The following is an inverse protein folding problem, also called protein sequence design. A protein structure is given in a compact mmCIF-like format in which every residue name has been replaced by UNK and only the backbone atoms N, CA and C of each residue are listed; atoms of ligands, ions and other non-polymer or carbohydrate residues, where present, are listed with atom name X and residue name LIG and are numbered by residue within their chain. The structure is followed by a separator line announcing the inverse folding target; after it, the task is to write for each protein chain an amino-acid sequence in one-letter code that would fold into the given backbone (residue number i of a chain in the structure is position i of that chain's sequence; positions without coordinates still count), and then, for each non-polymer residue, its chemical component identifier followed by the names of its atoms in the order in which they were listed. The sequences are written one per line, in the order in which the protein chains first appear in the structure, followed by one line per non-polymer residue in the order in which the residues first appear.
data_IF_176877956112
#
_entry.id   IF_176877956112
#
_cell.length_a   1.000
_cell.length_b   1.000
_cell.length_c   1.000
_cell.angle_alpha   90.00
_cell.angle_beta   90.00
_cell.angle_gamma   90.00
#
_symmetry.space_group_name_H-M   'P 1'
#
loop_
_entity.id
_entity.type
_entity.pdbx_description
1 polymer ?
#
# COMPACT_ATOMS: atom_id res chain seq x y z
N UNK A 1 28.20 12.38 19.37
CA UNK A 1 27.07 11.60 18.58
C UNK A 1 27.26 10.23 17.58
N UNK A 2 26.56 9.15 17.76
CA UNK A 2 26.68 8.08 17.38
C UNK A 2 25.34 8.70 16.20
N UNK A 3 25.68 8.31 14.77
CA UNK A 3 25.20 8.50 13.74
C UNK A 3 24.68 6.97 13.91
N UNK A 4 23.12 6.87 14.28
CA UNK A 4 22.81 5.84 14.35
C UNK A 4 22.76 5.24 12.88
N UNK A 5 23.48 4.18 12.36
CA UNK A 5 23.33 3.35 10.80
C UNK A 5 21.94 3.29 10.72
N UNK A 6 20.91 4.13 9.68
CA UNK A 6 19.85 3.62 9.00
C UNK A 6 19.76 2.36 9.23
N UNK A 7 19.03 1.66 9.24
CA UNK A 7 18.34 0.64 8.63
C UNK A 7 18.41 0.15 7.41
N UNK A 8 18.56 -0.68 7.07
CA UNK A 8 18.76 -0.94 5.68
C UNK A 8 17.57 -1.73 5.63
N UNK A 9 16.40 -0.82 5.17
CA UNK A 9 15.03 -1.33 4.71
C UNK A 9 15.35 -1.75 3.33
N UNK A 10 14.90 -2.96 3.50
CA UNK A 10 14.95 -3.98 2.39
C UNK A 10 14.52 -2.85 0.99
N UNK A 11 15.58 -2.44 -0.13
CA UNK A 11 14.67 -1.14 -1.02
C UNK A 11 13.34 -1.96 -1.66
N UNK A 12 13.52 -2.97 -1.49
CA UNK A 12 12.01 -3.61 -1.77
C UNK A 12 11.02 -3.51 -1.20
N UNK A 13 10.63 -3.52 0.50
CA UNK A 13 9.93 -3.07 1.56
C UNK A 13 9.50 -2.20 1.28
N UNK A 14 10.67 -0.86 0.84
CA UNK A 14 10.52 0.66 1.11
C UNK A 14 9.52 0.96 -0.26
N UNK A 15 10.14 0.35 -1.65
CA UNK A 15 8.95 0.65 -3.17
C UNK A 15 7.76 -0.35 -2.53
N UNK A 16 7.74 -1.22 -1.94
CA UNK A 16 6.33 -1.81 -1.57
C UNK A 16 5.13 -0.86 -1.00
N UNK A 17 5.70 -0.33 -0.08
CA UNK A 17 5.26 0.77 0.98
C UNK A 17 4.69 2.07 0.12
N UNK A 18 5.47 2.54 -1.15
CA UNK A 18 5.01 3.55 -1.67
C UNK A 18 3.93 3.12 -2.61
N UNK A 19 4.31 1.99 -3.41
CA UNK A 19 3.36 1.33 -4.29
C UNK A 19 1.66 1.38 -3.14
N UNK A 20 1.84 0.73 -2.08
CA UNK A 20 0.57 0.42 -1.18
C UNK A 20 -0.03 1.66 -1.11
N UNK A 21 0.56 2.73 -1.02
CA UNK A 21 0.25 3.75 -0.28
C UNK A 21 -0.63 4.59 -1.54
N UNK A 22 0.48 4.18 -2.54
CA UNK A 22 -0.03 5.08 -3.76
C UNK A 22 -1.66 4.07 -4.32
N UNK A 23 -1.26 3.09 -4.07
CA UNK A 23 -2.72 1.87 -4.63
C UNK A 23 -3.91 2.62 -3.37
N UNK A 24 -3.55 2.86 -2.34
CA UNK A 24 -4.61 3.79 -1.38
C UNK A 24 -4.93 5.04 -1.74
N UNK A 25 -4.02 5.89 -2.13
CA UNK A 25 -4.60 7.11 -1.82
C UNK A 25 -5.10 7.80 -2.83
N UNK A 26 -4.70 6.80 -4.77
CA UNK A 26 -4.45 7.15 -5.77
C UNK A 26 -3.51 7.93 -6.46
N UNK A 27 -2.85 9.03 -5.41
CA UNK A 27 -1.73 10.27 -5.34
C UNK A 27 -1.51 11.08 -4.60
N UNK A 28 -0.33 10.99 -4.55
CA UNK A 28 0.40 11.63 -3.73
C UNK A 28 1.51 12.84 -3.91
N UNK A 29 2.01 13.50 -2.77
CA UNK A 29 3.53 14.03 -3.14
C UNK A 29 4.59 13.56 -2.80
N UNK A 30 5.85 13.71 -3.18
CA UNK A 30 7.17 13.05 -2.60
C UNK A 30 7.51 13.80 -1.34
N UNK A 31 6.86 15.06 -0.83
CA UNK A 31 7.01 15.71 0.31
C UNK A 31 6.61 14.65 1.26
N UNK A 32 5.16 14.56 0.77
CA UNK A 32 4.35 13.25 2.39
C UNK A 32 5.11 11.92 2.24
N UNK A 33 4.95 11.09 1.44
CA UNK A 33 6.06 10.46 0.96
C UNK A 33 7.31 10.09 1.93
N UNK A 34 7.82 11.11 1.94
CA UNK A 34 9.23 11.36 2.24
C UNK A 34 8.79 11.64 3.45
N UNK A 35 8.16 11.91 4.04
CA UNK A 35 7.58 12.36 5.78
C UNK A 35 7.16 11.20 6.38
N UNK A 36 6.31 10.68 5.62
CA UNK A 36 6.03 9.45 5.62
C UNK A 36 6.91 8.22 6.19
N UNK A 37 7.47 8.08 5.36
CA UNK A 37 8.52 6.96 5.36
C UNK A 37 10.01 7.27 6.16
N UNK A 38 9.77 8.31 6.54
CA UNK A 38 11.16 9.07 7.27
C UNK A 38 12.29 9.06 6.53
N UNK A 39 12.57 8.95 5.14
CA UNK A 39 13.45 9.06 4.48
C UNK A 39 13.46 10.44 3.53
N UNK A 40 14.46 11.08 3.20
CA UNK A 40 14.86 12.27 2.02
C UNK A 40 13.73 12.10 0.64
N UNK A 41 13.46 13.21 0.26
CA UNK A 41 12.76 13.54 -0.87
C UNK A 41 13.60 12.67 -2.08
N UNK A 42 14.60 13.05 -1.88
CA UNK A 42 15.51 11.99 -3.17
C UNK A 42 15.54 10.90 -3.31
N UNK A 43 15.68 9.85 -1.94
CA UNK A 43 15.49 8.82 -2.33
C UNK A 43 13.99 8.24 -2.76
N UNK A 44 13.16 9.16 -2.27
CA UNK A 44 11.25 8.74 -2.95
C UNK A 44 11.72 9.02 -4.38
N UNK A 45 12.05 9.97 -4.60
CA UNK A 45 12.06 10.31 -6.51
C UNK A 45 12.95 9.02 -6.90
N UNK A 46 14.43 8.81 -6.83
CA UNK A 46 15.18 7.50 -6.86
C UNK A 46 13.85 6.19 -6.99
N UNK A 47 13.23 5.85 -5.72
CA UNK A 47 12.44 4.51 -6.01
C UNK A 47 11.40 4.68 -6.70
N UNK A 48 10.94 6.32 -6.54
CA UNK A 48 9.86 6.43 -7.96
C UNK A 48 10.33 6.08 -9.68
N UNK A 49 11.23 6.41 -9.66
CA UNK A 49 11.84 5.98 -10.99
C UNK A 49 11.93 4.53 -11.08
N UNK A 50 12.38 4.21 -10.08
CA UNK A 50 12.88 2.39 -10.25
C UNK A 50 11.58 1.76 -10.66
N UNK A 51 10.58 2.54 -9.92
CA UNK A 51 8.84 1.98 -9.72
C UNK A 51 8.37 1.96 -11.49
N UNK A 52 8.89 3.33 -11.58
CA UNK A 52 7.90 3.49 -13.25
C UNK A 52 8.58 2.53 -14.20
N UNK A 53 9.27 2.01 -14.37
CA UNK A 53 9.83 0.72 -14.83
C UNK A 53 8.83 -0.22 -14.83
N UNK A 54 8.32 -0.60 -13.68
CA UNK A 54 7.38 -1.57 -13.48
C UNK A 54 6.04 -1.81 -13.10
N UNK A 55 5.66 -0.41 -12.34
CA UNK A 55 4.09 -0.17 -12.19
C UNK A 55 3.79 1.00 -13.15
N UNK A 56 2.50 1.13 -13.15
CA UNK A 56 2.03 2.30 -14.06
C UNK A 56 2.35 3.56 -13.56
N UNK A 57 2.81 4.01 -13.27
CA UNK A 57 3.35 5.78 -12.18
C UNK A 57 3.13 6.94 -13.14
N UNK A 58 2.54 7.74 -12.92
CA UNK A 58 2.33 9.13 -13.44
C UNK A 58 2.83 10.58 -12.69
N UNK A 59 4.07 10.73 -13.48
CA UNK A 59 4.45 12.18 -12.21
C UNK A 59 3.63 13.33 -12.74
N UNK A 60 3.02 13.95 -11.99
CA UNK A 60 2.01 15.56 -12.23
C UNK A 60 2.88 16.24 -11.79
N UNK A 61 3.27 16.61 -12.72
CA UNK A 61 4.02 18.39 -12.85
C UNK A 61 3.02 19.66 -12.16
N UNK A 62 3.40 20.20 -11.33
CA UNK A 62 2.56 21.08 -10.12
C UNK A 62 3.27 22.41 -9.84
N UNK A 63 2.85 23.58 -9.59
CA UNK A 63 3.82 24.56 -9.31
C UNK A 63 4.88 24.42 -7.77
N UNK A 64 4.11 23.48 -6.76
CA UNK A 64 3.92 23.99 -5.77
C UNK A 64 4.93 21.98 -5.14
N UNK A 65 5.20 21.23 -5.74
CA UNK A 65 5.97 20.11 -5.93
C UNK A 65 5.16 19.09 -6.58
N UNK A 66 5.44 19.11 -7.30
CA UNK A 66 4.29 18.05 -8.54
C UNK A 66 4.39 16.27 -7.38
N UNK A 67 2.91 15.65 -7.94
CA UNK A 67 2.40 14.43 -6.81
C UNK A 67 3.15 13.37 -8.40
N UNK A 68 3.07 12.25 -7.45
CA UNK A 68 2.81 10.76 -7.91
C UNK A 68 1.79 10.24 -7.74
N UNK A 69 1.14 9.96 -8.93
CA UNK A 69 -0.12 8.85 -9.59
C UNK A 69 -0.33 7.39 -9.57
N UNK A 70 -0.82 6.93 -9.36
CA UNK A 70 -0.96 5.86 -9.91
C UNK A 70 -2.27 5.52 -11.04
N UNK A 71 -2.13 5.28 -12.43
CA UNK A 71 -2.87 4.84 -13.36
C UNK A 71 -4.28 4.83 -12.65
N UNK A 72 -5.12 5.18 -13.02
CA UNK A 72 -6.28 5.01 -13.16
C UNK A 72 -6.77 3.54 -13.21
N UNK A 73 -6.39 2.76 -14.78
CA UNK A 73 -6.89 1.89 -14.60
C UNK A 73 -5.89 0.41 -13.98
N UNK A 74 -4.93 1.45 -13.06
CA UNK A 74 -3.96 -0.06 -12.48
C UNK A 74 -4.79 -0.17 -11.03
N UNK A 75 -5.48 -1.05 -10.91
CA UNK A 75 -5.71 -1.86 -9.13
C UNK A 75 -4.74 -2.97 -8.70
N UNK A 76 -3.36 -2.63 -7.76
CA UNK A 76 -3.04 -3.52 -6.93
C UNK A 76 -4.24 -4.47 -6.88
N UNK A 77 -4.02 -5.94 -7.11
CA UNK A 77 -5.12 -6.93 -6.68
C UNK A 77 -4.84 -6.75 -5.07
N UNK A 78 -6.34 -6.47 -4.44
CA UNK A 78 -6.68 -6.67 -3.21
C UNK A 78 -7.05 -8.22 -3.08
N UNK A 79 -6.38 -8.91 -3.15
CA UNK A 79 -7.03 -10.55 -3.41
C UNK A 79 -8.44 -10.68 -1.94
N UNK A 80 -9.54 -10.05 -2.91
CA UNK A 80 -10.72 -10.26 -2.60
C UNK A 80 -11.27 -11.90 -2.84
N UNK A 81 -12.42 -11.96 -1.76
CA UNK A 81 -12.69 -13.20 -1.22
C UNK A 81 -14.18 -13.18 -2.75
N UNK A 82 -13.93 -14.52 -3.70
CA UNK A 82 -15.02 -14.29 -4.69
C UNK A 82 -16.16 -14.72 -3.76
N UNK A 83 -16.92 -14.60 -4.17
CA UNK A 83 -18.50 -14.65 -3.64
C UNK A 83 -18.73 -15.90 -2.64
N UNK A 84 -18.15 -17.23 -3.82
CA UNK A 84 -17.91 -18.44 -2.83
C UNK A 84 -17.51 -18.47 -1.41
N UNK A 85 -16.46 -18.07 -1.88
CA UNK A 85 -15.50 -18.00 -0.64
C UNK A 85 -15.88 -17.41 0.28
N UNK A 86 -16.60 -16.03 0.13
CA UNK A 86 -17.36 -15.26 1.59
C UNK A 86 -18.43 -16.00 1.84
N UNK A 87 -19.51 -16.34 0.87
CA UNK A 87 -20.32 -17.82 1.55
C UNK A 87 -20.15 -18.81 2.64
N UNK A 88 -18.95 -19.29 2.29
CA UNK A 88 -18.49 -20.24 2.70
C UNK A 88 -17.20 -19.97 4.25
N UNK A 89 -16.97 -18.65 4.05
CA UNK A 89 -16.72 -18.11 5.36
C UNK A 89 -17.98 -17.84 6.28
N UNK A 90 -19.06 -17.37 5.60
CA UNK A 90 -19.87 -16.62 6.25
C UNK A 90 -20.61 -17.47 7.02
N UNK A 91 -20.54 -19.16 6.18
CA UNK A 91 -21.43 -20.18 7.03
C UNK A 91 -20.84 -20.77 7.88
N UNK A 92 -19.18 -20.80 7.74
CA UNK A 92 -18.57 -21.65 9.23
C UNK A 92 -18.65 -20.38 10.77
N UNK A 93 -18.52 -19.04 9.92
CA UNK A 93 -19.09 -17.44 11.04
C UNK A 93 -20.19 -18.28 12.29
N UNK A 94 -21.25 -18.66 11.73
CA UNK A 94 -22.43 -19.38 12.41
C UNK A 94 -21.87 -20.16 13.30
N UNK A 95 -20.94 -20.92 13.71
CA UNK A 95 -20.10 -21.94 14.02
C UNK A 95 -19.08 -21.29 15.38
N UNK A 96 -18.63 -20.33 15.48
CA UNK A 96 -17.57 -19.84 16.11
C UNK A 96 -18.13 -19.06 16.95
N UNK A 97 -17.36 -18.55 18.12
CA UNK A 97 -17.91 -18.13 19.26
C UNK A 97 -16.74 -17.76 20.07
N UNK A 98 -16.79 -16.37 20.68
CA UNK A 98 -15.21 -15.78 21.03
C UNK A 98 -14.08 -15.20 20.09
N UNK A 99 -13.17 -15.55 20.03
CA UNK A 99 -11.87 -14.54 19.35
C UNK A 99 -12.36 -15.01 18.02
N UNK A 100 -12.68 -16.39 17.80
CA UNK A 100 -12.47 -17.28 16.83
C UNK A 100 -13.31 -16.27 16.04
N UNK A 101 -14.84 -15.69 16.23
CA UNK A 101 -15.79 -14.63 16.05
C UNK A 101 -15.57 -13.63 15.23
N UNK A 102 -14.73 -12.96 16.42
CA UNK A 102 -13.99 -11.82 16.05
C UNK A 102 -12.79 -11.47 14.58
N UNK A 103 -12.04 -12.27 14.89
CA UNK A 103 -11.07 -12.84 13.58
C UNK A 103 -11.55 -13.36 12.47
N UNK A 104 -12.41 -13.92 12.14
CA UNK A 104 -13.14 -14.64 11.21
C UNK A 104 -13.84 -12.99 10.77
N UNK A 105 -14.60 -12.50 11.35
CA UNK A 105 -15.18 -10.99 11.42
C UNK A 105 -14.49 -9.97 10.55
N UNK A 106 -13.11 -10.18 11.14
CA UNK A 106 -12.24 -8.88 10.86
C UNK A 106 -11.65 -9.46 8.96
N UNK A 107 -11.22 -10.97 9.18
CA UNK A 107 -11.13 -11.50 7.57
C UNK A 107 -12.37 -10.97 6.75
N UNK A 108 -13.69 -11.60 6.96
CA UNK A 108 -14.46 -10.62 6.20
C UNK A 108 -14.24 -9.34 5.78
N UNK A 109 -14.13 -8.93 6.92
CA UNK A 109 -14.19 -6.79 6.85
C UNK A 109 -12.92 -7.05 5.82
N UNK A 110 -12.22 -7.20 5.72
CA UNK A 110 -10.74 -6.78 4.85
C UNK A 110 -10.95 -7.51 3.21
N UNK A 111 -11.51 -8.16 3.12
CA UNK A 111 -11.63 -8.88 2.01
C UNK A 111 -12.77 -9.24 1.35
N UNK A 112 -13.82 -9.19 1.99
CA UNK A 112 -15.21 -9.65 1.33
C UNK A 112 -15.67 -8.35 0.09
N UNK A 113 -14.93 -7.41 -0.41
CA UNK A 113 -15.76 -6.11 -0.83
C UNK A 113 -16.18 -6.29 -2.27
#
# INVERSE_FOLDING_TARGET
MEVKGGESVRINDRQQQIINLLCQRRSDTVQNLAAELGVCERTIRRDIEELTLTYPLETVRGRYGGGVKMADWYFQDRPKLSPKQTALLKRLAVGLHGEDLDEMNQILARFAS
#
